data_IF_869259641979
#
_entry.id   IF_869259641979
#
_cell.length_a   1.000
_cell.length_b   1.000
_cell.length_c   1.000
_cell.angle_alpha   90.00
_cell.angle_beta   90.00
_cell.angle_gamma   90.00
#
_symmetry.space_group_name_H-M   'P 1'
#
loop_
_entity.id
_entity.type
_entity.pdbx_description
1 polymer ?
#
# COMPACT_ATOMS: atom_id res chain seq x y z
N UNK A 1 13.30 19.74 -15.84
CA UNK A 1 13.86 19.34 -15.56
C UNK A 1 14.57 17.81 -16.13
N UNK A 2 15.30 17.03 -15.95
CA UNK A 2 15.72 15.72 -16.43
C UNK A 2 15.11 14.87 -15.45
N UNK A 3 15.00 13.49 -16.18
CA UNK A 3 14.28 12.35 -15.09
C UNK A 3 15.09 12.30 -13.73
N UNK A 4 16.45 12.12 -14.29
CA UNK A 4 17.63 12.49 -13.14
C UNK A 4 17.73 12.92 -12.22
N UNK A 5 17.73 14.58 -12.65
CA UNK A 5 17.18 15.55 -11.75
C UNK A 5 15.92 15.02 -10.40
N UNK A 6 15.24 15.21 -11.42
CA UNK A 6 13.71 14.84 -10.51
C UNK A 6 13.93 13.26 -9.74
N UNK A 7 14.53 11.90 -9.91
CA UNK A 7 14.72 11.27 -9.20
C UNK A 7 15.70 11.69 -8.07
N UNK A 8 16.50 12.11 -8.33
CA UNK A 8 17.65 12.82 -6.73
C UNK A 8 16.90 13.66 -5.92
N UNK A 9 15.81 14.44 -6.46
CA UNK A 9 15.19 15.15 -5.41
C UNK A 9 13.75 14.99 -4.92
N UNK A 10 13.14 13.66 -5.25
CA UNK A 10 12.39 12.43 -4.57
C UNK A 10 13.23 11.32 -3.76
N UNK A 11 14.47 11.33 -3.78
CA UNK A 11 15.26 10.47 -2.89
C UNK A 11 15.55 10.82 -1.36
N UNK A 12 16.02 9.99 -0.84
CA UNK A 12 16.03 10.43 1.28
C UNK A 12 17.14 9.70 1.61
N UNK A 13 17.91 9.43 2.34
CA UNK A 13 18.96 8.80 2.87
C UNK A 13 18.10 7.66 3.41
N UNK A 14 17.07 7.73 3.72
CA UNK A 14 15.93 6.12 4.28
C UNK A 14 15.65 5.47 3.18
N UNK A 15 15.66 6.07 2.09
CA UNK A 15 15.13 5.52 0.89
C UNK A 15 16.16 4.54 0.55
N UNK A 16 17.07 5.35 0.16
CA UNK A 16 18.67 4.59 -0.11
C UNK A 16 18.79 3.40 0.88
N UNK A 17 18.81 3.58 1.62
CA UNK A 17 19.75 2.82 2.99
C UNK A 17 18.25 1.11 3.25
N UNK A 18 16.96 1.40 2.73
CA UNK A 18 15.50 0.66 2.41
C UNK A 18 15.95 0.13 1.31
N UNK A 19 16.91 0.75 0.26
CA UNK A 19 16.55 -0.22 -1.18
C UNK A 19 17.89 -1.18 -1.13
N UNK A 20 19.02 -0.76 -0.46
CA UNK A 20 20.04 -1.53 -0.29
C UNK A 20 19.72 -2.90 0.94
N UNK A 21 19.04 -2.62 1.57
CA UNK A 21 18.16 -3.59 2.57
C UNK A 21 17.62 -4.35 1.35
N UNK A 22 16.72 -4.24 1.01
CA UNK A 22 15.39 -4.50 -0.18
C UNK A 22 16.85 -5.33 -1.22
N UNK A 23 17.75 -5.27 -1.48
CA UNK A 23 18.39 -5.72 -2.36
C UNK A 23 18.93 -7.04 -2.40
N UNK A 24 19.34 -6.62 -0.87
CA UNK A 24 19.64 -8.31 -0.48
C UNK A 24 18.34 -9.43 -0.26
N UNK A 25 17.19 -8.86 -0.15
CA UNK A 25 16.20 -9.67 0.16
C UNK A 25 14.66 -8.80 -0.51
N UNK A 26 14.57 -9.56 -1.50
CA UNK A 26 13.58 -8.60 -2.91
C UNK A 26 12.32 -8.63 -2.79
N UNK A 27 11.91 -9.46 -1.75
CA UNK A 27 10.59 -10.76 -1.95
C UNK A 27 10.28 -9.80 -0.61
N UNK A 28 11.08 -9.64 0.59
CA UNK A 28 10.46 -9.67 1.78
C UNK A 28 9.32 -8.25 2.04
N UNK A 29 7.97 -8.80 2.21
CA UNK A 29 7.19 -8.08 2.23
C UNK A 29 7.31 -6.71 3.22
N UNK A 30 7.94 -6.77 4.22
CA UNK A 30 8.49 -5.66 5.53
C UNK A 30 9.19 -4.88 4.84
N UNK A 31 10.03 -5.25 3.81
CA UNK A 31 10.70 -3.98 3.43
C UNK A 31 10.19 -3.40 2.62
N UNK A 32 9.83 -3.97 1.29
CA UNK A 32 8.86 -3.46 0.57
C UNK A 32 7.62 -2.47 0.97
N UNK A 33 7.03 -3.12 2.11
CA UNK A 33 6.17 -2.24 2.89
C UNK A 33 6.56 -0.77 3.13
N UNK A 34 7.88 -0.92 3.89
CA UNK A 34 9.21 -0.08 4.38
C UNK A 34 8.91 1.24 2.92
N UNK A 35 9.90 0.77 1.94
CA UNK A 35 9.73 1.63 0.61
C UNK A 35 8.71 1.68 0.33
N UNK A 36 7.56 1.64 0.31
CA UNK A 36 5.98 2.14 -0.08
C UNK A 36 5.70 3.66 0.48
N UNK A 37 6.27 3.33 2.45
CA UNK A 37 5.94 3.99 3.04
C UNK A 37 6.72 5.34 2.87
N UNK A 38 7.90 4.62 2.84
CA UNK A 38 8.83 6.27 1.86
C UNK A 38 8.65 7.13 0.99
N UNK A 39 8.17 5.95 -0.03
CA UNK A 39 7.81 6.97 -1.34
C UNK A 39 6.25 7.78 -0.90
N UNK A 40 5.59 7.12 -0.08
CA UNK A 40 4.23 7.87 0.26
C UNK A 40 4.89 9.33 1.14
N UNK A 41 5.87 9.42 1.82
CA UNK A 41 6.32 10.49 2.92
C UNK A 41 7.13 11.58 1.79
N UNK A 42 7.89 11.02 0.43
CA UNK A 42 7.69 11.55 -0.61
C UNK A 42 7.26 12.52 -1.47
N UNK A 43 5.92 12.01 -1.23
CA UNK A 43 4.55 11.98 -2.17
C UNK A 43 5.18 11.73 -3.36
N UNK A 44 5.96 10.48 -3.71
CA UNK A 44 5.67 9.75 -4.71
C UNK A 44 4.61 8.84 -4.72
N UNK A 45 3.65 8.71 -4.95
CA UNK A 45 2.30 8.15 -5.11
C UNK A 45 2.48 6.73 -5.82
N UNK A 46 2.79 7.25 -7.40
CA UNK A 46 3.19 6.30 -8.43
C UNK A 46 3.95 5.06 -7.81
N UNK A 47 5.19 5.54 -7.08
CA UNK A 47 6.26 4.41 -6.82
C UNK A 47 5.40 3.65 -5.40
N UNK A 48 5.12 4.65 -4.82
CA UNK A 48 4.64 3.86 -2.90
C UNK A 48 3.49 2.76 -3.49
N UNK A 49 2.45 3.41 -4.83
CA UNK A 49 1.69 2.20 -5.04
C UNK A 49 2.02 0.80 -5.81
N UNK A 50 3.37 1.06 -6.40
CA UNK A 50 4.19 -0.25 -7.55
C UNK A 50 4.79 -0.83 -6.51
N UNK A 51 5.05 -0.29 -5.27
CA UNK A 51 5.72 -1.10 -4.44
C UNK A 51 4.68 -1.72 -3.49
N UNK A 52 3.57 -1.44 -3.07
CA UNK A 52 1.85 -1.96 -2.36
C UNK A 52 2.11 -3.17 -3.46
N UNK A 53 1.63 -2.80 -4.78
CA UNK A 53 1.22 -3.96 -5.75
C UNK A 53 1.95 -5.13 -5.82
N UNK A 54 2.87 -4.91 -5.56
CA UNK A 54 4.61 -5.96 -5.43
C UNK A 54 4.22 -6.92 -4.29
N UNK A 55 3.99 -6.11 -3.15
CA UNK A 55 3.71 -6.78 -1.98
C UNK A 55 1.68 -7.85 -2.44
N UNK A 56 1.25 -7.56 -2.44
CA UNK A 56 0.28 -8.29 -3.04
C UNK A 56 0.31 -9.05 -3.98
N UNK A 57 1.13 -9.10 -5.14
CA UNK A 57 1.29 -10.20 -5.93
C UNK A 57 2.15 -11.02 -5.24
N UNK A 58 3.05 -11.08 -4.34
CA UNK A 58 3.91 -12.03 -3.80
C UNK A 58 3.58 -12.09 -3.14
N UNK A 59 2.87 -12.01 -2.09
CA UNK A 59 2.43 -12.44 -0.81
C UNK A 59 0.89 -11.54 -0.06
N UNK A 60 -0.16 -12.15 -0.99
CA UNK A 60 -1.43 -11.54 -0.89
C UNK A 60 -2.33 -11.46 1.07
N UNK A 61 -1.65 -12.61 1.48
CA UNK A 61 -2.08 -12.57 2.88
C UNK A 61 -1.18 -11.87 4.18
N UNK A 62 -0.51 -10.77 3.19
CA UNK A 62 0.07 -9.85 4.16
C UNK A 62 -1.00 -8.79 4.77
N UNK A 63 -1.69 -9.23 5.50
CA UNK A 63 -2.80 -8.21 6.24
C UNK A 63 -2.43 -6.55 6.11
N UNK A 64 -1.00 -6.21 6.83
CA UNK A 64 -0.92 -5.06 6.89
C UNK A 64 -0.96 -3.91 5.55
N UNK A 65 -0.98 -4.86 4.33
CA UNK A 65 -1.21 -4.11 2.89
C UNK A 65 -2.32 -3.60 2.67
N UNK A 66 -3.49 -3.88 2.85
CA UNK A 66 -4.63 -3.48 2.30
C UNK A 66 -5.07 -2.27 3.02
N UNK A 67 -5.02 -2.01 4.04
CA UNK A 67 -5.80 -0.41 4.67
C UNK A 67 -4.69 0.87 4.19
N UNK A 68 -3.58 0.23 3.70
CA UNK A 68 -2.78 1.49 2.76
C UNK A 68 -2.65 1.48 1.68
N UNK A 69 -3.46 0.39 0.72
CA UNK A 69 -3.36 0.47 -0.36
C UNK A 69 -4.84 1.41 -0.77
N UNK A 70 -5.62 0.62 0.29
CA UNK A 70 -6.78 1.59 -0.65
C UNK A 70 -7.02 3.09 -0.14
N UNK A 71 -6.26 3.55 1.11
CA UNK A 71 -5.79 4.77 1.62
C UNK A 71 -5.33 5.11 0.30
N UNK A 72 -3.89 5.19 -0.35
CA UNK A 72 -3.81 5.49 -1.56
C UNK A 72 -4.29 5.63 -2.75
N UNK A 73 -5.07 4.46 -3.14
CA UNK A 73 -6.51 4.37 -3.79
C UNK A 73 -7.18 5.64 -3.65
N UNK A 74 -7.19 6.14 -2.62
CA UNK A 74 -8.37 6.92 -2.11
C UNK A 74 -7.67 8.29 -2.77
N UNK A 75 -6.50 8.76 -2.25
CA UNK A 75 -5.58 9.79 -2.25
C UNK A 75 -5.70 10.24 -4.09
N UNK A 76 -5.68 9.08 -4.89
CA UNK A 76 -5.21 8.61 -6.36
C UNK A 76 -6.84 9.28 -6.84
N UNK A 77 -7.86 9.35 -6.11
CA UNK A 77 -8.86 9.48 -6.81
C UNK A 77 -9.86 8.62 -7.26
N UNK A 78 -9.17 7.05 -6.83
CA UNK A 78 -10.17 5.62 -7.55
C UNK A 78 -10.60 5.09 -6.50
N UNK A 79 -11.87 6.06 -6.10
CA UNK A 79 -12.82 5.03 -5.33
C UNK A 79 -12.79 3.24 -5.23
N UNK A 80 -13.09 3.14 -6.16
CA UNK A 80 -13.65 1.53 -7.23
C UNK A 80 -12.32 0.92 -6.67
N UNK A 81 -10.84 1.08 -6.47
CA UNK A 81 -10.42 0.30 -6.31
C UNK A 81 -9.95 0.25 -4.57
N UNK A 82 -10.20 1.06 -4.42
CA UNK A 82 -9.85 1.38 -2.64
C UNK A 82 -11.06 0.45 -1.85
N UNK A 83 -11.94 0.60 -2.81
CA UNK A 83 -13.31 -0.57 -2.59
C UNK A 83 -12.79 -1.95 -2.32
N UNK A 84 -12.20 -1.99 -3.52
CA UNK A 84 -12.36 -3.68 -3.59
C UNK A 84 -10.60 -3.38 -2.86
N UNK A 85 -9.55 -2.97 -2.57
CA UNK A 85 -8.54 -3.28 -1.66
C UNK A 85 -8.92 -3.66 -0.21
N UNK A 86 -9.93 -2.83 0.17
CA UNK A 86 -10.85 -2.74 1.47
C UNK A 86 -11.12 -4.24 1.68
N UNK A 87 -12.01 -4.56 0.61
CA UNK A 87 -12.76 -5.68 0.60
C UNK A 87 -12.14 -6.90 0.66
N UNK A 88 -10.95 -6.92 -0.22
CA UNK A 88 -9.64 -8.16 -0.26
C UNK A 88 -9.30 -8.08 0.63
N UNK A 89 -8.80 -7.06 1.61
CA UNK A 89 -8.08 -6.97 3.04
C UNK A 89 -8.65 -7.71 4.16
N UNK A 90 -10.33 -7.34 3.95
CA UNK A 90 -11.47 -7.57 5.13
C UNK A 90 -11.54 -9.61 5.26
N UNK A 91 -11.47 -9.69 3.82
CA UNK A 91 -11.17 -11.36 3.93
C UNK A 91 -9.78 -11.99 4.47
N UNK A 92 -8.60 -11.26 3.93
CA UNK A 92 -7.41 -11.63 4.24
C UNK A 92 -7.64 -11.95 6.14
N UNK A 93 -7.99 -10.65 6.38
CA UNK A 93 -7.84 -10.10 8.54
C UNK A 93 -8.99 -11.25 8.39
N UNK A 94 -9.82 -11.91 8.50
CA UNK A 94 -11.04 -12.80 8.59
C UNK A 94 -10.21 -14.28 8.52
N UNK A 95 -9.37 -14.93 7.92
CA UNK A 95 -8.56 -15.97 7.86
C UNK A 95 -7.34 -15.43 8.52
N UNK A 96 -7.25 -14.62 8.86
CA UNK A 96 -5.67 -14.59 10.02
C UNK A 96 -6.19 -14.65 11.44
N UNK A 97 -7.88 -14.29 11.55
CA UNK A 97 -8.03 -13.81 12.56
C UNK A 97 -7.48 -12.53 13.22
N UNK A 98 -7.84 -11.15 12.29
CA UNK A 98 -6.79 -10.27 13.14
C UNK A 98 -8.36 -9.43 13.02
N UNK A 99 -8.67 -9.33 14.02
CA UNK A 99 -9.96 -8.52 14.53
C UNK A 99 -9.38 -6.96 14.13
N UNK A 100 -8.53 -6.32 15.19
CA UNK A 100 -8.06 -5.45 14.85
C UNK A 100 -8.54 -4.78 13.31
N UNK A 101 -7.27 -5.63 12.33
CA UNK A 101 -6.95 -5.26 10.76
C UNK A 101 -8.61 -5.27 10.34
N UNK A 102 -9.61 -6.19 10.58
CA UNK A 102 -11.20 -6.39 10.38
C UNK A 102 -11.58 -5.10 10.69
N UNK A 103 -11.31 -4.65 11.37
CA UNK A 103 -12.15 -3.23 12.04
C UNK A 103 -12.00 -2.11 11.15
N UNK A 104 -10.54 -2.08 11.16
CA UNK A 104 -10.09 -1.18 10.43
C UNK A 104 -10.31 -0.97 8.86
N UNK A 105 -10.25 -1.97 8.44
CA UNK A 105 -10.71 -1.96 7.07
C UNK A 105 -12.29 -1.67 6.57
N UNK A 106 -12.67 -2.85 7.55
CA UNK A 106 -14.34 -2.41 7.80
C UNK A 106 -14.49 -0.84 8.04
N UNK A 107 -14.40 -0.31 9.19
CA UNK A 107 -14.40 1.38 9.01
C UNK A 107 -14.54 2.10 7.86
N UNK A 108 -12.84 1.35 7.33
CA UNK A 108 -12.20 3.00 6.12
C UNK A 108 -13.74 2.25 4.70
N UNK A 109 -13.61 1.30 4.38
CA UNK A 109 -14.85 1.09 3.59
C UNK A 109 -15.85 1.43 3.56
N UNK A 110 -16.39 1.51 5.00
CA UNK A 110 -17.85 2.20 5.15
C UNK A 110 -17.73 3.43 4.99
N UNK A 111 -16.68 4.34 5.07
CA UNK A 111 -16.13 5.58 5.07
C UNK A 111 -16.22 5.95 3.61
N UNK A 112 -16.10 5.39 2.48
CA UNK A 112 -15.71 5.45 1.25
C UNK A 112 -17.24 5.04 0.58
N UNK A 113 -18.29 4.33 1.46
CA UNK A 113 -19.70 4.48 0.80
C UNK A 113 -20.39 3.31 1.39
N UNK A 114 -21.66 2.89 0.88
CA UNK A 114 -22.17 1.60 0.69
C UNK A 114 -21.99 0.78 -0.26
N UNK A 115 -22.30 -0.39 0.42
CA UNK A 115 -22.10 -1.49 -1.36
C UNK A 115 -22.47 -1.95 -2.09
N UNK A 116 -24.08 -0.67 -2.15
CA UNK A 116 -24.39 -0.29 -3.58
C UNK A 116 -23.96 0.56 -4.69
N UNK A 117 -22.60 1.08 -3.91
CA UNK A 117 -21.98 2.42 -4.54
C UNK A 117 -21.35 1.41 -5.06
N UNK A 118 -20.81 0.59 -4.93
CA UNK A 118 -19.36 -0.16 -5.81
C UNK A 118 -20.15 -1.75 -5.96
N UNK A 119 -20.82 -2.01 -5.97
CA UNK A 119 -21.25 -2.57 -6.83
C UNK A 119 -22.56 -3.04 -7.78
#
# INVERSE_FOLDING_TARGET
>A
LSFLTIHLLMSSPRLEKLQAFLSASPDDPFLLFAVAKEYESLKDTQEALAYYLAIRAKQPAYVGLYYHLGKLYEQLSQPQQAWEAYTAGMEVAKLARDQHALGELAGARLNLGDEEDFT
#
